data_IF_891443531582
#
_entry.id   IF_891443531582
#
_cell.length_a   1.000
_cell.length_b   1.000
_cell.length_c   1.000
_cell.angle_alpha   90.00
_cell.angle_beta   90.00
_cell.angle_gamma   90.00
#
_symmetry.space_group_name_H-M   'P 1'
#
loop_
_entity.id
_entity.type
_entity.pdbx_description
1 polymer ?
#
# COMPACT_ATOMS: atom_id res chain seq x y z
N UNK A 1 -6.51 -11.88 -18.54
CA UNK A 1 -5.62 -12.84 -18.25
C UNK A 1 -3.65 -12.64 -17.92
N UNK A 2 -3.75 -13.57 -16.78
CA UNK A 2 -2.26 -13.12 -16.11
C UNK A 2 -1.51 -14.64 -16.28
N UNK A 3 -0.24 -14.51 -17.37
CA UNK A 3 0.16 -15.26 -17.27
C UNK A 3 1.64 -15.52 -16.65
N UNK A 4 2.11 -16.95 -16.32
CA UNK A 4 3.57 -16.90 -15.91
C UNK A 4 3.99 -16.13 -14.52
N UNK A 5 5.09 -15.95 -14.18
CA UNK A 5 5.41 -15.19 -13.07
C UNK A 5 5.21 -15.91 -12.03
N UNK A 6 5.17 -17.35 -11.76
CA UNK A 6 5.10 -17.85 -10.13
C UNK A 6 5.68 -17.92 -9.39
N UNK A 7 7.26 -17.72 -9.72
CA UNK A 7 8.40 -17.21 -8.38
C UNK A 7 8.47 -15.98 -8.13
N UNK A 8 7.95 -14.79 -8.92
CA UNK A 8 7.65 -14.06 -8.52
C UNK A 8 6.50 -13.62 -7.58
N UNK A 9 5.33 -13.90 -8.04
CA UNK A 9 4.24 -14.26 -6.98
C UNK A 9 4.33 -15.11 -6.18
N UNK A 10 5.03 -15.94 -5.39
CA UNK A 10 5.35 -16.84 -4.26
C UNK A 10 6.38 -15.89 -3.87
N UNK A 11 7.53 -14.91 -4.32
CA UNK A 11 8.39 -14.22 -3.77
C UNK A 11 7.50 -12.78 -3.34
N UNK A 12 6.79 -12.53 -3.42
CA UNK A 12 5.86 -11.56 -2.94
C UNK A 12 4.98 -12.07 -2.04
N UNK A 13 4.48 -13.13 -2.36
CA UNK A 13 3.52 -13.89 -1.20
C UNK A 13 4.26 -14.02 0.48
N UNK A 14 5.63 -14.62 -0.13
CA UNK A 14 6.45 -15.22 1.36
C UNK A 14 6.78 -13.78 1.43
N UNK A 15 7.19 -12.70 1.37
CA UNK A 15 7.09 -11.57 2.01
C UNK A 15 5.65 -11.01 2.72
N UNK A 16 4.74 -10.49 2.27
CA UNK A 16 3.33 -10.53 2.82
C UNK A 16 3.36 -11.48 4.23
N UNK A 17 3.92 -12.41 3.98
CA UNK A 17 3.22 -13.37 5.33
C UNK A 17 4.41 -13.39 6.59
N UNK A 18 5.39 -13.04 5.62
CA UNK A 18 6.67 -13.16 6.87
C UNK A 18 6.21 -11.62 7.73
N UNK A 19 7.77 -11.68 8.45
CA UNK A 19 8.03 -10.64 9.41
C UNK A 19 9.20 -9.88 8.89
N UNK A 20 9.11 -9.44 7.65
CA UNK A 20 10.08 -8.36 6.66
C UNK A 20 9.43 -7.01 7.45
N UNK A 21 10.37 -6.54 7.73
CA UNK A 21 9.90 -4.94 8.24
C UNK A 21 10.46 -3.79 7.20
N UNK A 22 10.98 -4.18 5.95
CA UNK A 22 11.20 -3.27 5.11
C UNK A 22 10.15 -3.61 3.70
N UNK A 23 10.14 -2.20 2.88
CA UNK A 23 8.90 -2.73 1.74
C UNK A 23 9.96 -3.54 1.11
N UNK A 24 9.03 -4.23 -0.37
CA UNK A 24 9.29 -4.85 -1.32
C UNK A 24 8.80 -3.97 -2.32
N UNK A 25 10.22 -3.84 -3.24
CA UNK A 25 9.96 -3.12 -4.04
C UNK A 25 10.19 -3.82 -5.20
N UNK A 26 8.98 -3.82 -6.36
CA UNK A 26 9.29 -4.08 -7.82
C UNK A 26 9.95 -3.48 -8.90
N UNK A 27 10.98 -3.59 -9.17
CA UNK A 27 11.15 -2.92 -10.07
C UNK A 27 11.88 -3.85 -11.23
N UNK A 28 12.68 -3.02 -12.71
CA UNK A 28 12.38 -3.37 -14.16
C UNK A 28 11.82 -2.65 -14.96
N UNK A 29 12.32 -2.63 -16.34
CA UNK A 29 11.85 -1.67 -17.26
C UNK A 29 10.38 -1.35 -17.68
N UNK A 30 10.07 -0.41 -18.37
CA UNK A 30 8.83 0.18 -18.42
C UNK A 30 8.38 -0.97 -19.23
N UNK A 31 6.73 -1.43 -19.14
CA UNK A 31 5.98 -2.21 -19.56
C UNK A 31 6.66 -3.63 -19.41
N UNK A 32 7.28 -4.08 -18.45
CA UNK A 32 7.98 -5.26 -18.20
C UNK A 32 6.56 -5.88 -17.30
N UNK A 33 5.64 -5.20 -17.09
CA UNK A 33 4.34 -5.98 -16.11
C UNK A 33 4.36 -5.98 -14.99
N UNK A 34 4.96 -5.14 -14.53
CA UNK A 34 5.08 -4.21 -12.54
C UNK A 34 4.07 -4.75 -12.38
N UNK A 35 2.52 -3.79 -12.68
CA UNK A 35 1.31 -3.34 -12.33
C UNK A 35 1.30 -4.35 -12.57
N UNK A 36 0.95 -5.19 -13.28
CA UNK A 36 -0.07 -6.45 -13.19
C UNK A 36 0.60 -7.32 -12.40
N UNK A 37 1.74 -7.67 -12.08
CA UNK A 37 2.41 -7.98 -10.86
C UNK A 37 1.66 -7.68 -9.32
N UNK A 38 1.56 -6.87 -9.45
CA UNK A 38 1.04 -5.60 -7.90
C UNK A 38 -0.36 -6.21 -8.11
N UNK A 39 -0.93 -5.74 -9.00
CA UNK A 39 -2.61 -6.03 -8.81
C UNK A 39 -2.92 -7.54 -8.98
N UNK A 40 -2.62 -8.38 -9.45
CA UNK A 40 -2.34 -9.71 -9.51
C UNK A 40 -2.09 -10.49 -7.79
N UNK A 41 -0.34 -9.51 -7.53
CA UNK A 41 -0.41 -10.10 -5.68
C UNK A 41 -2.13 -9.44 -4.73
N UNK A 42 -2.05 -8.31 -5.18
CA UNK A 42 -3.59 -7.69 -4.02
C UNK A 42 -4.61 -8.64 -4.58
N UNK A 43 -4.69 -9.11 -5.42
CA UNK A 43 -6.08 -10.10 -6.04
C UNK A 43 -5.94 -11.52 -5.19
N UNK A 44 -4.42 -11.69 -5.14
CA UNK A 44 -4.51 -12.68 -4.09
C UNK A 44 -4.56 -12.95 -2.81
N UNK A 45 -4.52 -11.88 -1.91
CA UNK A 45 -4.05 -11.49 -0.71
C UNK A 45 -5.75 -11.71 0.04
N UNK A 46 -6.64 -12.26 -0.52
CA UNK A 46 -7.90 -13.25 -0.09
C UNK A 46 -7.84 -14.16 -0.34
N UNK A 47 -7.17 -15.36 -0.87
CA UNK A 47 -6.55 -16.81 -0.77
C UNK A 47 -5.01 -16.25 0.45
N UNK A 48 -4.91 -15.85 -0.23
CA UNK A 48 -3.17 -16.01 0.85
C UNK A 48 -3.30 -15.71 2.50
N UNK A 49 -4.21 -14.38 2.88
CA UNK A 49 -4.50 -14.03 4.61
C UNK A 49 -5.87 -15.11 4.32
N UNK A 50 -6.31 -16.13 4.40
CA UNK A 50 -7.36 -16.62 4.60
C UNK A 50 -7.77 -17.25 5.95
N UNK A 51 -8.48 -17.03 6.53
CA UNK A 51 -8.98 -16.80 8.26
C UNK A 51 -8.74 -15.36 8.73
N UNK A 52 -7.77 -14.77 7.98
CA UNK A 52 -7.44 -12.78 8.67
C UNK A 52 -8.57 -11.90 7.78
N UNK A 53 -8.62 -10.88 8.16
CA UNK A 53 -9.57 -9.78 7.48
C UNK A 53 -8.21 -8.46 7.42
N UNK A 54 -7.67 -9.12 6.11
CA UNK A 54 -6.74 -7.86 5.65
C UNK A 54 -7.73 -6.56 5.24
N UNK A 55 -6.80 -5.46 5.65
CA UNK A 55 -7.28 -4.33 4.76
C UNK A 55 -6.27 -3.51 4.05
N UNK A 56 -7.08 -3.85 2.78
CA UNK A 56 -5.86 -3.42 1.57
C UNK A 56 -6.10 -2.11 1.18
N UNK A 57 -5.19 -1.40 1.32
CA UNK A 57 -4.67 0.22 0.30
C UNK A 57 -3.89 -0.35 -0.50
N UNK A 58 -4.54 0.00 -2.20
CA UNK A 58 -4.17 0.33 -3.50
C UNK A 58 -4.00 2.02 -4.13
N UNK A 59 -2.37 2.26 -4.09
CA UNK A 59 -2.65 3.30 -4.70
C UNK A 59 -2.01 3.26 -6.33
N UNK A 60 -2.48 3.47 -7.17
CA UNK A 60 -1.70 4.31 -8.86
C UNK A 60 -1.60 5.41 -8.83
N UNK A 61 -0.38 5.38 -8.73
CA UNK A 61 0.25 6.99 -8.48
C UNK A 61 0.41 7.93 -9.73
N UNK A 62 0.33 9.22 -9.68
CA UNK A 62 0.83 9.51 -11.40
C UNK A 62 -0.50 9.77 -12.27
N UNK A 63 -1.73 9.06 -11.64
CA UNK A 63 -2.63 9.43 -12.17
C UNK A 63 -3.49 10.26 -12.24
N UNK A 64 -3.54 10.80 -11.43
CA UNK A 64 -4.40 12.79 -10.96
C UNK A 64 -3.37 13.65 -10.00
N UNK A 65 -3.28 14.45 -10.14
CA UNK A 65 -2.81 15.14 -9.44
C UNK A 65 -2.61 15.18 -7.99
N UNK A 66 -3.94 14.74 -7.58
CA UNK A 66 -4.21 14.25 -6.23
C UNK A 66 -3.21 13.28 -5.91
N UNK A 67 -2.81 12.52 -6.48
CA UNK A 67 -2.14 11.30 -6.33
C UNK A 67 -0.77 11.29 -7.22
N UNK A 68 -0.37 12.60 -7.64
CA UNK A 68 0.95 12.86 -7.77
C UNK A 68 1.59 13.74 -6.75
N UNK A 69 1.03 14.98 -5.52
CA UNK A 69 1.27 15.47 -4.12
C UNK A 69 1.38 14.72 -3.41
N UNK A 70 2.64 14.42 -2.55
CA UNK A 70 2.53 14.13 -1.31
C UNK A 70 1.39 14.22 -0.46
N UNK A 71 0.92 15.19 0.49
CA UNK A 71 0.24 15.76 1.11
C UNK A 71 -0.96 15.16 0.92
N UNK A 72 -1.86 15.55 -0.06
CA UNK A 72 -2.86 14.91 -0.56
C UNK A 72 -3.40 13.43 -0.77
N UNK A 73 -1.86 12.94 -1.36
CA UNK A 73 -1.79 11.55 -1.03
C UNK A 73 -2.06 10.73 0.34
N UNK A 74 -1.59 11.37 0.63
CA UNK A 74 -1.08 11.20 2.59
C UNK A 74 -1.81 10.73 3.14
N UNK A 75 -2.96 12.41 3.04
CA UNK A 75 -4.25 12.58 4.00
C UNK A 75 -4.99 11.67 2.99
N UNK A 76 -5.26 10.62 1.92
CA UNK A 76 -6.07 10.30 1.60
C UNK A 76 -5.62 8.66 2.46
N UNK A 77 -4.55 8.61 2.40
CA UNK A 77 -4.40 7.42 2.73
C UNK A 77 -4.71 7.10 4.54
N UNK A 78 -4.51 8.45 5.04
CA UNK A 78 -4.61 8.37 6.52
C UNK A 78 -6.08 8.16 6.43
N UNK A 79 -6.88 8.42 6.07
CA UNK A 79 -8.22 8.59 5.92
C UNK A 79 -8.77 7.21 5.68
N UNK A 80 -8.45 6.69 4.41
CA UNK A 80 -8.91 5.28 4.31
C UNK A 80 -8.48 4.49 5.37
N UNK A 81 -7.45 4.41 5.89
CA UNK A 81 -6.99 3.64 7.20
C UNK A 81 -8.02 3.59 8.25
N UNK A 82 -8.35 5.02 8.71
CA UNK A 82 -9.22 5.73 9.91
C UNK A 82 -10.40 4.52 9.47
N UNK A 83 -10.61 5.10 8.15
CA UNK A 83 -12.12 4.39 7.57
C UNK A 83 -12.27 2.90 8.08
N UNK A 84 -11.00 2.16 7.45
CA UNK A 84 -10.96 0.51 7.50
C UNK A 84 -10.86 0.04 9.24
N UNK A 85 -10.41 0.88 10.02
CA UNK A 85 -9.99 0.31 11.34
C UNK A 85 -11.46 1.14 12.25
N UNK A 86 -12.36 1.79 11.81
CA UNK A 86 -13.46 2.53 12.56
C UNK A 86 -12.86 3.42 13.62
N UNK A 87 -11.89 4.09 13.34
CA UNK A 87 -11.54 5.47 13.65
C UNK A 87 -11.40 6.45 13.34
N UNK A 88 -11.73 7.58 14.69
CA UNK A 88 -11.74 9.25 13.64
C UNK A 88 -10.93 9.61 12.95
N UNK A 89 -11.68 10.60 12.33
CA UNK A 89 -10.51 11.65 11.50
C UNK A 89 -10.40 13.26 11.99
N UNK A 90 -10.88 13.18 12.95
CA UNK A 90 -10.72 14.94 13.90
C UNK A 90 -9.46 15.14 13.75
N UNK A 91 -8.30 13.83 14.31
CA UNK A 91 -7.06 14.17 14.40
C UNK A 91 -6.37 14.09 13.04
N UNK A 92 -6.49 14.31 11.84
CA UNK A 92 -5.90 14.15 10.69
C UNK A 92 -5.16 15.29 10.63
N UNK A 93 -4.02 16.01 10.38
CA UNK A 93 -2.91 16.98 10.39
C UNK A 93 -2.79 17.08 9.02
N UNK A 94 -3.18 18.66 8.72
CA UNK A 94 -2.98 19.11 7.23
C UNK A 94 -1.66 19.39 6.63
N UNK A 95 -1.08 19.66 7.59
CA UNK A 95 1.14 19.91 7.73
C UNK A 95 1.82 18.45 7.58
N UNK A 96 2.25 18.33 6.39
CA UNK A 96 2.81 17.49 5.82
C UNK A 96 3.70 16.59 6.78
N UNK A 97 4.29 17.48 7.73
CA UNK A 97 5.22 16.76 9.02
C UNK A 97 4.76 16.23 10.48
N UNK A 98 3.27 16.95 10.79
CA UNK A 98 2.52 15.81 11.49
C UNK A 98 2.16 14.73 11.06
N UNK A 99 1.32 15.28 9.60
CA UNK A 99 0.79 14.42 8.82
C UNK A 99 1.43 12.94 8.47
N UNK A 100 2.83 12.61 8.15
CA UNK A 100 3.80 11.72 8.00
C UNK A 100 3.99 11.06 9.78
N UNK A 101 3.48 11.89 10.97
CA UNK A 101 4.01 11.07 12.18
C UNK A 101 2.56 10.21 11.92
N UNK A 102 1.76 10.95 11.93
CA UNK A 102 0.57 10.42 12.23
C UNK A 102 -0.18 9.23 11.20
N UNK A 103 0.33 8.86 10.10
CA UNK A 103 0.57 8.22 8.97
C UNK A 103 1.36 7.13 9.94
N UNK A 104 2.40 7.20 10.69
CA UNK A 104 3.15 5.95 11.44
C UNK A 104 2.44 5.56 12.35
N UNK A 105 1.94 6.49 12.83
CA UNK A 105 0.71 5.46 14.13
C UNK A 105 -0.19 5.09 13.68
N UNK A 106 -0.84 4.70 12.81
CA UNK A 106 -1.77 4.44 12.00
C UNK A 106 -1.04 3.50 11.40
N UNK A 107 -0.19 3.01 11.04
CA UNK A 107 0.43 1.64 11.09
C UNK A 107 0.70 0.70 11.49
N UNK A 108 0.88 1.29 13.19
CA UNK A 108 1.04 0.66 14.30
C UNK A 108 -0.54 0.32 14.86
N UNK A 109 -1.55 0.00 14.03
CA UNK A 109 -2.80 -0.29 14.27
C UNK A 109 -3.08 -2.08 13.83
N UNK A 110 -2.48 -2.01 12.90
CA UNK A 110 -1.87 -3.35 12.27
C UNK A 110 -1.79 -4.56 13.51
N UNK A 111 -2.86 -5.68 13.48
CA UNK A 111 -2.77 -6.51 13.75
C UNK A 111 -2.76 -8.07 13.17
N UNK A 112 -2.51 -9.36 13.60
CA UNK A 112 -2.10 -10.47 12.75
C UNK A 112 -3.70 -10.74 12.18
N UNK A 113 -4.81 -10.58 13.13
CA UNK A 113 -6.21 -10.68 12.55
C UNK A 113 -6.19 -9.80 11.58
N UNK A 114 -5.86 -8.51 11.84
CA UNK A 114 -6.43 -7.29 10.98
C UNK A 114 -5.76 -6.78 10.54
N UNK A 115 -4.60 -7.36 9.45
CA UNK A 115 -3.03 -6.98 8.95
C UNK A 115 -3.64 -5.93 7.87
N UNK A 116 -2.56 -4.57 7.87
CA UNK A 116 -2.22 -3.69 6.82
C UNK A 116 -1.67 -4.06 5.83
N UNK A 117 -2.13 -3.94 4.52
CA UNK A 117 -1.31 -4.37 3.18
C UNK A 117 -1.32 -3.35 2.29
N UNK A 118 -0.09 -2.57 2.20
CA UNK A 118 0.01 -1.08 1.16
C UNK A 118 0.36 -1.85 0.04
N UNK A 119 -0.16 -1.01 -1.33
CA UNK A 119 0.26 -1.62 -2.20
C UNK A 119 0.69 -0.22 -3.28
N UNK A 120 1.76 0.15 -3.29
CA UNK A 120 2.03 1.43 -4.32
C UNK A 120 2.25 1.28 -5.99
N UNK A 121 1.43 1.95 -6.57
CA UNK A 121 2.26 1.71 -8.00
C UNK A 121 3.03 2.87 -8.59
N UNK A 122 4.04 2.89 -9.27
CA UNK A 122 4.62 4.09 -9.85
C UNK A 122 4.99 5.12 -8.78
N UNK A 123 5.41 4.66 -7.61
CA UNK A 123 6.36 5.95 -6.98
C UNK A 123 7.20 6.35 -7.60
N UNK A 124 7.53 6.18 -8.19
CA UNK A 124 8.83 6.97 -9.26
C UNK A 124 7.94 8.51 -9.57
N UNK A 125 6.67 8.65 -9.97
CA UNK A 125 5.94 9.74 -10.03
C UNK A 125 5.36 10.69 -9.30
N UNK A 126 5.57 10.09 -7.90
CA UNK A 126 5.17 11.20 -6.81
C UNK A 126 6.05 12.58 -6.65
N UNK A 127 5.46 13.51 -6.57
CA UNK A 127 6.07 14.83 -6.56
C UNK A 127 6.28 15.64 -5.07
N UNK A 128 7.44 16.24 -4.65
CA UNK A 128 6.89 16.96 -3.02
C UNK A 128 7.92 16.02 -2.51
N UNK A 129 8.53 14.73 -2.35
CA UNK A 129 9.85 14.16 -1.63
C UNK A 129 10.77 14.62 -1.82
N UNK A 130 11.15 16.27 -1.36
CA UNK A 130 12.35 16.89 -1.47
C UNK A 130 13.01 17.62 0.13
#
# INVERSE_FOLDING_TARGET
VFYGRQDDLNTVENYLLGDDNKPLVLHGEGGCGKTSLLSKSASNCKVWFAGKKPLMLIRFLGTTPDSSSLAPMLTSMCRQICYNYMMSYDDIPDDLVPLTTYFKELLSMATEAVPLLIFLDSVDQLTGAQ
#
